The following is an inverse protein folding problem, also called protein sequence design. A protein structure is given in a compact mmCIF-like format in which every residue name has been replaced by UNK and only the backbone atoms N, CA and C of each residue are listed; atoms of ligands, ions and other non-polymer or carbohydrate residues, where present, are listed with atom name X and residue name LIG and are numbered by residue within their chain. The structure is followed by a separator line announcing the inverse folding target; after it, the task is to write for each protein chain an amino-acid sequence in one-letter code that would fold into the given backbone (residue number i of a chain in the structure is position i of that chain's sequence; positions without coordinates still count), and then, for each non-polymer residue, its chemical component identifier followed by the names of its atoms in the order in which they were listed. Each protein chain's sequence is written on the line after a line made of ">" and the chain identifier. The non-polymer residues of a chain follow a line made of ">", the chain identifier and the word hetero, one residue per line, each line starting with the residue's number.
data_IF_279863053662
#
_entry.id   IF_279863053662
#
_cell.length_a   1.000
_cell.length_b   1.000
_cell.length_c   1.000
_cell.angle_alpha   90.00
_cell.angle_beta   90.00
_cell.angle_gamma   90.00
#
_symmetry.space_group_name_H-M   'P 1'
#
loop_
_entity.id
_entity.type
_entity.pdbx_description
1 polymer ?
#
# COMPACT_ATOMS: atom_id res chain seq x y z
N UNK A 1 -8.49 10.11 2.75
CA UNK A 1 -8.92 9.42 4.17
C UNK A 1 -9.73 9.91 4.84
N UNK A 2 -10.02 8.51 5.69
CA UNK A 2 -11.78 9.18 6.25
C UNK A 2 -11.39 9.31 7.75
N UNK A 3 -12.30 9.86 8.40
CA UNK A 3 -12.50 10.42 9.99
C UNK A 3 -12.70 9.05 10.49
N UNK A 4 -12.16 8.95 11.77
CA UNK A 4 -12.34 7.91 12.95
C UNK A 4 -13.52 8.53 14.01
N UNK A 5 -13.64 9.61 13.99
CA UNK A 5 -14.32 10.38 14.71
C UNK A 5 -15.54 9.75 15.03
N UNK A 6 -16.46 8.91 14.18
CA UNK A 6 -17.40 8.30 14.96
C UNK A 6 -17.42 6.80 15.54
N UNK A 7 -16.48 6.94 15.47
CA UNK A 7 -16.00 4.75 15.79
C UNK A 7 -15.51 5.44 17.35
N UNK A 8 -14.60 6.57 17.45
CA UNK A 8 -14.28 7.18 18.82
C UNK A 8 -15.47 7.62 19.51
N UNK A 9 -16.45 8.18 19.36
CA UNK A 9 -17.80 8.50 19.75
C UNK A 9 -18.65 7.51 20.27
N UNK A 10 -18.35 6.60 19.67
CA UNK A 10 -19.54 5.52 19.83
C UNK A 10 -20.51 5.59 18.44
N UNK A 11 -20.74 6.58 18.13
CA UNK A 11 -21.91 6.89 17.04
C UNK A 11 -21.76 6.06 15.57
N UNK A 12 -20.89 5.27 15.65
CA UNK A 12 -20.55 3.97 14.79
C UNK A 12 -19.69 3.27 15.39
N UNK A 13 -19.75 1.66 15.04
CA UNK A 13 -19.24 0.59 15.26
C UNK A 13 -18.01 -0.04 14.05
N UNK A 14 -18.23 0.47 13.13
CA UNK A 14 -17.25 0.50 12.32
C UNK A 14 -17.13 1.75 11.82
N UNK A 15 -15.40 2.06 10.68
CA UNK A 15 -15.09 2.76 9.79
C UNK A 15 -15.70 2.65 8.12
N UNK A 16 -15.92 3.79 7.32
CA UNK A 16 -16.61 3.20 6.54
C UNK A 16 -15.55 3.41 5.12
N UNK A 17 -14.36 2.44 5.78
CA UNK A 17 -13.83 1.97 5.30
C UNK A 17 -13.73 0.75 4.28
N UNK A 18 -13.75 0.50 3.12
CA UNK A 18 -13.87 -1.27 2.89
C UNK A 18 -12.78 -1.71 3.07
N UNK A 19 -11.46 -1.15 2.35
CA UNK A 19 -10.02 -1.52 2.89
C UNK A 19 -9.10 -0.75 2.92
N UNK A 20 -7.80 -1.11 3.37
CA UNK A 20 -6.76 -0.03 3.76
C UNK A 20 -5.48 -1.25 2.58
N UNK A 21 -4.74 -0.24 2.75
CA UNK A 21 -3.48 0.07 1.42
C UNK A 21 -2.01 -0.16 2.98
N UNK A 22 -1.46 -0.41 2.49
CA UNK A 22 0.06 -0.34 2.70
C UNK A 22 1.23 -0.24 1.40
N UNK A 23 2.13 0.29 1.20
CA UNK A 23 2.97 0.45 0.32
C UNK A 23 4.36 -0.47 0.61
N UNK A 24 5.08 -1.37 -0.26
CA UNK A 24 6.51 -1.11 -0.13
C UNK A 24 7.35 -0.33 -1.13
N UNK A 25 7.61 0.43 -0.26
CA UNK A 25 8.44 1.63 -0.77
C UNK A 25 10.06 1.73 -1.44
N UNK A 26 10.82 0.50 -1.16
CA UNK A 26 11.99 0.32 -0.85
C UNK A 26 12.80 1.50 -0.77
N UNK A 27 14.35 1.07 -1.23
CA UNK A 27 15.03 2.44 -1.23
C UNK A 27 14.65 3.95 -2.05
N UNK A 28 15.13 4.61 -1.92
CA UNK A 28 14.91 5.87 -2.43
C UNK A 28 16.60 6.37 -2.64
N UNK A 29 16.47 6.79 -4.01
CA UNK A 29 17.36 7.28 -4.63
C UNK A 29 17.82 9.26 -4.31
N UNK A 30 19.38 10.15 -4.45
CA UNK A 30 18.86 11.08 -4.66
C UNK A 30 19.33 11.30 -5.77
N UNK A 31 18.43 12.30 -7.11
CA UNK A 31 18.90 12.65 -8.20
C UNK A 31 19.81 13.73 -8.40
N UNK A 32 20.09 14.21 -7.35
CA UNK A 32 21.07 15.46 -7.25
C UNK A 32 19.77 16.67 -7.03
N UNK A 33 18.80 16.84 -6.97
CA UNK A 33 17.47 17.79 -6.77
C UNK A 33 16.96 17.40 -5.43
N UNK A 34 16.07 16.14 -5.34
CA UNK A 34 15.69 15.72 -4.44
C UNK A 34 15.82 14.17 -4.08
N UNK A 35 14.92 14.11 -2.75
CA UNK A 35 15.16 12.04 -2.85
C UNK A 35 13.88 12.00 -3.69
N UNK A 36 13.99 10.81 -4.44
CA UNK A 36 12.72 10.39 -5.18
C UNK A 36 12.95 8.73 -4.87
N UNK A 37 11.75 7.95 -4.69
CA UNK A 37 11.71 6.48 -5.09
C UNK A 37 12.25 5.93 -6.09
N UNK A 38 12.86 4.91 -5.84
CA UNK A 38 13.40 4.29 -6.87
C UNK A 38 12.89 3.33 -7.68
N UNK A 39 11.95 2.32 -6.95
CA UNK A 39 10.34 2.39 -7.63
C UNK A 39 9.94 3.23 -8.38
N UNK A 40 9.06 3.09 -9.72
CA UNK A 40 8.25 3.82 -10.30
C UNK A 40 7.05 3.37 -9.97
N UNK A 41 6.18 2.64 -9.52
CA UNK A 41 5.43 2.15 -8.27
C UNK A 41 5.92 1.16 -7.50
N UNK A 42 5.39 1.33 -6.40
CA UNK A 42 5.81 0.86 -4.87
C UNK A 42 4.49 -0.49 -5.05
N UNK A 43 5.00 -1.83 -4.43
CA UNK A 43 4.08 -2.72 -4.43
C UNK A 43 2.86 -2.50 -3.51
N UNK A 44 1.96 -3.15 -3.52
CA UNK A 44 0.58 -2.62 -2.86
C UNK A 44 0.21 -3.90 -2.02
N UNK A 45 -0.14 -3.79 -0.88
CA UNK A 45 -0.64 -4.85 0.54
C UNK A 45 -1.88 -3.63 0.46
N UNK A 46 -2.57 -4.49 -0.26
CA UNK A 46 -4.44 -4.09 -0.33
C UNK A 46 -5.54 -5.22 0.89
N UNK A 47 -5.73 -4.73 1.70
CA UNK A 47 -6.41 -5.58 3.04
C UNK A 47 -7.60 -5.49 3.10
N UNK A 48 -8.74 -6.21 2.53
CA UNK A 48 -10.18 -5.79 2.79
C UNK A 48 -10.41 -6.60 4.49
N UNK A 49 -11.78 -7.00 4.20
CA UNK A 49 -11.63 -7.35 6.23
C UNK A 49 -11.68 -8.39 6.23
N UNK A 50 -11.49 -9.55 5.36
CA UNK A 50 -10.81 -10.91 5.26
C UNK A 50 -9.93 -11.60 4.32
N UNK A 51 -9.94 -10.91 3.70
CA UNK A 51 -8.75 -11.21 2.42
C UNK A 51 -8.21 -10.04 2.31
N UNK A 52 -6.99 -10.07 2.17
CA UNK A 52 -5.76 -9.52 1.40
C UNK A 52 -4.67 -9.74 0.25
N UNK A 53 -4.25 -8.97 -0.48
CA UNK A 53 -3.78 -8.95 -1.48
C UNK A 53 -2.27 -8.46 -1.84
N UNK A 54 -1.26 -8.98 -2.32
CA UNK A 54 -0.09 -8.43 -2.46
C UNK A 54 -0.17 -8.00 -4.17
N UNK A 55 -0.24 -6.73 -4.90
CA UNK A 55 -0.13 -6.31 -6.22
C UNK A 55 0.82 -5.72 -6.45
N UNK A 56 1.53 -5.45 -7.62
CA UNK A 56 3.05 -5.77 -7.62
C UNK A 56 2.75 -4.76 -9.14
N UNK A 57 3.68 -4.42 -9.84
CA UNK A 57 3.70 -3.71 -11.32
C UNK A 57 3.19 -4.95 -12.06
N UNK A 58 3.83 -6.04 -11.74
CA UNK A 58 2.80 -7.20 -13.24
C UNK A 58 2.09 -8.18 -12.24
N UNK A 59 1.25 -6.76 -11.07
CA UNK A 59 -0.06 -7.52 -10.97
C UNK A 59 0.10 -8.23 -9.47
N UNK A 60 -1.35 -9.23 -9.67
CA UNK A 60 -1.93 -9.51 -7.91
C UNK A 60 -0.45 -11.00 -8.26
N UNK A 61 0.10 -10.87 -6.77
CA UNK A 61 1.36 -12.12 -6.78
C UNK A 61 1.02 -12.92 -5.45
N UNK A 62 0.13 -12.68 -4.71
CA UNK A 62 -0.68 -13.26 -3.50
C UNK A 62 -1.97 -12.70 -3.39
N UNK A 63 -2.78 -13.85 -2.58
CA UNK A 63 -4.00 -13.94 -1.76
C UNK A 63 -4.03 -14.66 -0.54
N UNK A 64 -4.66 -13.98 0.53
CA UNK A 64 -4.40 -14.47 1.64
C UNK A 64 -5.79 -14.36 2.19
N UNK A 65 -6.13 -15.32 3.18
CA UNK A 65 -7.42 -15.40 3.81
C UNK A 65 -7.13 -14.68 5.42
N UNK A 66 -6.51 -13.36 5.93
CA UNK A 66 -6.42 -13.13 7.03
C UNK A 66 -6.82 -13.26 8.42
N UNK A 67 -8.32 -14.19 8.33
CA UNK A 67 -9.16 -14.37 9.23
C UNK A 67 -8.65 -16.27 9.69
N UNK A 68 -7.90 -16.94 8.58
CA UNK A 68 -8.08 -18.02 8.90
C UNK A 68 -6.32 -18.81 8.99
N UNK A 69 -5.43 -17.63 8.41
CA UNK A 69 -4.30 -17.80 8.07
C UNK A 69 -3.99 -16.18 8.56
N UNK A 70 -3.28 -15.74 9.54
CA UNK A 70 -3.26 -14.61 9.96
C UNK A 70 -1.83 -14.63 10.00
N UNK A 71 -1.07 -15.30 9.37
CA UNK A 71 0.71 -15.45 9.28
C UNK A 71 0.84 -15.20 7.81
N UNK A 72 -0.42 -15.53 6.68
CA UNK A 72 -0.08 -15.31 5.53
C UNK A 72 1.04 -16.52 4.62
N UNK A 73 0.87 -17.53 5.41
CA UNK A 73 1.85 -18.68 5.05
C UNK A 73 0.98 -19.66 3.75
N UNK A 74 -0.02 -19.38 3.44
CA UNK A 74 -0.87 -19.85 2.36
C UNK A 74 -1.47 -18.89 1.58
N UNK A 75 -0.46 -19.15 0.18
CA UNK A 75 -1.03 -18.11 -0.75
C UNK A 75 -2.48 -18.94 -1.58
N UNK A 76 -3.40 -18.40 -1.54
CA UNK A 76 -4.87 -19.04 -2.14
C UNK A 76 -4.62 -18.35 -3.94
N UNK A 77 -3.89 -18.12 -4.07
CA UNK A 77 -3.81 -17.10 -5.86
C UNK A 77 -4.24 -17.85 -6.83
N UNK A 78 -3.86 -19.05 -6.64
CA UNK A 78 -3.35 -19.99 -7.93
C UNK A 78 -5.13 -20.97 -7.48
N UNK A 79 -5.32 -21.04 -6.42
CA UNK A 79 -6.91 -21.89 -6.58
C UNK A 79 -7.76 -21.36 -5.34
N UNK A 80 -7.92 -20.02 -5.26
CA UNK A 80 -8.90 -19.32 -4.39
C UNK A 80 -10.56 -19.93 -4.40
N UNK A 81 -11.14 -20.62 -3.37
CA UNK A 81 -12.17 -20.20 -3.21
C UNK A 81 -13.46 -19.51 -3.56
N UNK A 82 -14.44 -19.67 -4.18
CA UNK A 82 -15.72 -18.58 -4.37
C UNK A 82 -15.44 -17.72 -3.80
N UNK A 83 -15.92 -17.42 -2.57
CA UNK A 83 -15.81 -16.31 -1.71
C UNK A 83 -14.40 -15.14 -1.98
N UNK A 84 -12.59 -15.83 -1.97
CA UNK A 84 -12.25 -15.38 -2.07
C UNK A 84 -11.27 -14.82 -3.30
N UNK A 85 -12.23 -15.68 -4.59
CA UNK A 85 -12.04 -15.21 -6.21
C UNK A 85 -13.56 -13.85 -6.18
N UNK A 86 -13.88 -13.65 -5.54
CA UNK A 86 -14.71 -12.29 -5.13
C UNK A 86 -14.31 -11.27 -4.96
N UNK A 87 -13.49 -11.83 -3.78
CA UNK A 87 -12.84 -10.73 -2.93
C UNK A 87 -11.12 -10.23 -3.49
N UNK A 88 -10.55 -11.23 -4.62
CA UNK A 88 -9.84 -10.66 -5.43
C UNK A 88 -10.47 -9.54 -6.07
N UNK A 89 -10.91 -10.13 -7.07
CA UNK A 89 -12.00 -9.45 -8.12
C UNK A 89 -11.87 -7.85 -7.53
N UNK A 90 -12.97 -7.51 -6.92
CA UNK A 90 -12.74 -6.43 -5.67
C UNK A 90 -11.70 -5.42 -5.36
N UNK A 91 -10.63 -6.10 -4.83
CA UNK A 91 -9.60 -5.76 -4.05
C UNK A 91 -8.74 -5.51 -5.38
N UNK A 92 -8.52 -6.29 -6.67
CA UNK A 92 -7.46 -5.78 -7.59
C UNK A 92 -8.51 -4.83 -8.49
N UNK A 93 -9.50 -4.29 -8.51
CA UNK A 93 -10.19 -3.22 -8.82
C UNK A 93 -9.93 -2.11 -8.14
N UNK A 94 -9.55 -2.54 -6.65
CA UNK A 94 -8.99 -0.96 -6.22
C UNK A 94 -7.60 -1.04 -6.37
N UNK A 95 -6.98 -1.62 -7.11
CA UNK A 95 -5.29 -1.87 -6.90
C UNK A 95 -5.43 -0.87 -8.28
N UNK A 96 -6.10 -1.43 -9.73
CA UNK A 96 -6.40 -0.69 -10.50
C UNK A 96 -6.70 0.66 -10.98
N UNK A 97 -7.27 1.14 -9.62
CA UNK A 97 -7.75 2.18 -9.67
C UNK A 97 -6.55 3.34 -9.20
N UNK A 98 -5.63 3.13 -9.21
CA UNK A 98 -4.72 3.84 -8.49
C UNK A 98 -3.68 3.81 -9.93
N UNK A 99 -2.71 5.14 -9.93
CA UNK A 99 -1.74 5.37 -11.04
C UNK A 99 -1.36 4.13 -11.29
N UNK A 100 -0.85 4.42 -12.85
CA UNK A 100 0.33 3.37 -13.55
C UNK A 100 1.55 3.49 -12.71
N UNK A 101 2.21 4.86 -12.31
CA UNK A 101 3.09 5.27 -11.75
C UNK A 101 3.16 6.30 -10.43
N UNK A 102 3.52 5.99 -9.01
CA UNK A 102 3.91 7.10 -8.00
C UNK A 102 4.43 8.58 -7.83
N UNK A 103 3.66 9.03 -7.39
CA UNK A 103 3.88 10.24 -7.22
C UNK A 103 5.31 10.53 -6.52
N UNK A 104 6.66 10.92 -7.02
CA UNK A 104 7.46 11.29 -5.70
C UNK A 104 7.07 12.47 -4.76
N UNK A 105 6.95 12.70 -3.70
CA UNK A 105 6.85 13.35 -2.30
C UNK A 105 7.10 14.71 -3.16
N UNK A 106 6.60 15.37 -3.01
CA UNK A 106 7.16 17.17 -2.89
C UNK A 106 7.40 17.78 -1.52
N UNK A 107 9.03 17.74 -1.59
CA UNK A 107 9.33 18.64 -0.69
C UNK A 107 10.07 19.98 -0.76
N UNK A 108 10.20 21.16 0.17
CA UNK A 108 10.92 22.12 -0.33
C UNK A 108 12.28 22.13 0.85
N UNK A 109 13.35 21.88 0.14
CA UNK A 109 14.19 21.90 0.96
C UNK A 109 14.50 23.33 2.32
N UNK A 110 15.08 22.33 3.06
CA UNK A 110 15.33 23.67 4.38
C UNK A 110 16.12 24.09 3.90
N UNK A 111 16.36 25.47 4.64
CA UNK A 111 17.96 26.34 4.59
C UNK A 111 19.08 25.25 5.19
N UNK A 112 20.07 25.60 4.60
CA UNK A 112 21.08 25.02 4.88
C UNK A 112 21.69 25.01 6.27
N UNK A 113 22.40 24.63 6.79
CA UNK A 113 23.17 24.17 7.99
C UNK A 113 24.57 23.84 8.28
N UNK A 114 24.93 24.73 9.06
CA UNK A 114 26.67 24.06 9.25
C UNK A 114 26.94 22.51 9.83
N UNK A 115 25.98 22.20 10.06
CA UNK A 115 26.59 20.74 10.05
C UNK A 115 25.81 19.70 8.85
N UNK A 116 25.51 20.46 7.94
CA UNK A 116 25.05 19.50 6.82
C UNK A 116 26.19 19.10 5.93
N UNK A 117 26.32 17.59 5.82
CA UNK A 117 27.14 16.84 4.82
C UNK A 117 27.10 17.38 3.89
N UNK A 118 28.44 17.16 3.19
CA UNK A 118 28.40 17.27 1.66
C UNK A 118 27.71 16.06 1.14
N UNK A 119 27.08 15.60 0.20
CA UNK A 119 26.43 14.69 -0.53
C UNK A 119 28.20 14.17 -0.96
N UNK A 120 28.20 12.72 -0.88
CA UNK A 120 29.43 12.44 -1.41
C UNK A 120 28.70 11.60 -2.64
N UNK A 121 29.28 11.61 -3.81
CA UNK A 121 28.75 11.19 -4.89
C UNK A 121 29.45 10.34 -5.24
#
# INVERSE_FOLDING_TARGET
>A
GHSLADVLHGTATRSPRDWVLSMGGGEATFDGERVIPEKGFADRAICGERYKIIYTDNGTTSLFDIEKDPGEEYNLLDNPPDEAAQALEKLEAVARSFPERDAPPRYKPNPRQEWDLSVKR
#
